data_IF_290300859115
#
_entry.id   IF_290300859115
#
_cell.length_a   1.000
_cell.length_b   1.000
_cell.length_c   1.000
_cell.angle_alpha   90.00
_cell.angle_beta   90.00
_cell.angle_gamma   90.00
#
_symmetry.space_group_name_H-M   'P 1'
#
loop_
_entity.id
_entity.type
_entity.pdbx_description
1 polymer ?
#
# COMPACT_ATOMS: atom_id res chain seq x y z
N UNK A 1 -10.45 -18.49 18.97
CA UNK A 1 -9.25 -18.04 18.08
C UNK A 1 -9.08 -16.74 17.66
N UNK A 2 -9.09 -15.75 17.84
CA UNK A 2 -8.73 -14.81 17.10
C UNK A 2 -7.89 -15.06 16.07
N UNK A 3 -8.50 -14.52 14.58
CA UNK A 3 -7.33 -15.01 13.61
C UNK A 3 -6.48 -13.84 13.39
N UNK A 4 -6.62 -12.45 13.41
CA UNK A 4 -5.86 -11.86 13.68
C UNK A 4 -4.53 -11.75 14.58
N UNK A 5 -4.50 -12.43 15.10
CA UNK A 5 -3.46 -12.81 16.34
C UNK A 5 -2.32 -13.73 15.78
N UNK A 6 -2.97 -14.81 14.00
CA UNK A 6 -2.02 -15.40 13.86
C UNK A 6 -1.09 -15.15 12.40
N UNK A 7 -1.56 -13.63 12.23
CA UNK A 7 -1.10 -12.73 11.05
C UNK A 7 0.30 -11.79 11.41
N UNK A 8 1.23 -12.15 11.16
CA UNK A 8 2.58 -10.98 11.23
C UNK A 8 3.05 -10.23 10.19
N UNK A 9 2.19 -10.17 9.16
CA UNK A 9 2.26 -9.49 8.23
C UNK A 9 0.86 -8.63 7.37
N UNK A 10 1.30 -7.63 6.44
CA UNK A 10 -0.52 -6.88 6.36
C UNK A 10 0.30 -6.05 5.08
N UNK A 11 -0.81 -6.32 4.11
CA UNK A 11 -0.62 -5.86 2.66
C UNK A 11 -1.79 -4.51 2.83
N UNK A 12 -1.72 -3.12 3.02
CA UNK A 12 -2.79 -2.52 2.80
C UNK A 12 -3.30 -1.79 0.89
N UNK A 13 -4.17 -1.93 0.68
CA UNK A 13 -4.76 -1.32 -0.73
C UNK A 13 -5.70 -0.46 -0.50
N UNK A 14 -5.11 0.97 -0.99
CA UNK A 14 -6.61 1.70 -0.50
C UNK A 14 -6.84 2.34 -1.95
N UNK A 15 -8.04 2.70 -2.43
CA UNK A 15 -8.93 3.56 -3.57
C UNK A 15 -9.86 3.26 -3.66
N UNK A 16 -10.56 4.09 -4.02
CA UNK A 16 -12.38 4.83 -3.79
C UNK A 16 -13.00 3.83 -4.70
N UNK A 17 -12.14 3.44 -6.11
CA UNK A 17 -12.89 2.54 -6.39
C UNK A 17 -13.09 0.87 -6.09
N UNK A 18 -13.98 0.53 -6.16
CA UNK A 18 -14.05 -0.97 -5.68
C UNK A 18 -13.52 -1.63 -6.44
N UNK A 19 -13.44 -1.73 -7.62
CA UNK A 19 -13.06 -2.50 -8.71
C UNK A 19 -11.48 -2.54 -9.22
N UNK A 20 -10.80 -1.47 -8.73
CA UNK A 20 -9.34 -1.33 -8.53
C UNK A 20 -9.37 -2.35 -7.64
N UNK A 21 -9.88 -2.12 -6.48
CA UNK A 21 -9.55 -2.99 -4.93
C UNK A 21 -9.35 -4.70 -5.58
N UNK A 22 -10.38 -4.76 -6.52
CA UNK A 22 -10.85 -6.38 -6.33
C UNK A 22 -9.60 -6.80 -7.58
N UNK A 23 -9.49 -5.73 -8.15
CA UNK A 23 -7.96 -5.92 -9.53
C UNK A 23 -6.65 -6.47 -8.16
N UNK A 24 -6.43 -5.32 -7.77
CA UNK A 24 -5.10 -5.69 -7.09
C UNK A 24 -5.04 -6.72 -6.23
N UNK A 25 -5.99 -7.24 -5.39
CA UNK A 25 -6.23 -8.05 -4.55
C UNK A 25 -6.04 -9.72 -5.38
N UNK A 26 -6.28 -9.97 -6.99
CA UNK A 26 -6.01 -10.80 -7.69
C UNK A 26 -4.82 -10.76 -7.53
N UNK A 27 -4.30 -9.76 -8.37
CA UNK A 27 -2.85 -9.53 -8.65
C UNK A 27 -2.12 -9.82 -7.94
N UNK A 28 -2.11 -9.29 -6.41
CA UNK A 28 -1.30 -9.71 -5.65
C UNK A 28 -1.42 -11.01 -5.02
N UNK A 29 -2.40 -12.20 -5.51
CA UNK A 29 -2.65 -13.32 -4.77
C UNK A 29 -1.14 -14.19 -4.70
N UNK A 30 -0.51 -13.92 -6.05
CA UNK A 30 0.16 -15.13 -6.32
C UNK A 30 1.70 -14.50 -5.01
N UNK A 31 1.80 -13.48 -4.61
CA UNK A 31 3.11 -12.94 -3.76
C UNK A 31 2.52 -13.03 -2.04
N UNK A 32 1.57 -13.50 -1.60
CA UNK A 32 0.99 -13.24 -0.69
C UNK A 32 0.87 -15.25 -0.15
N UNK A 33 1.52 -15.08 1.39
CA UNK A 33 1.26 -16.17 1.95
C UNK A 33 0.14 -15.95 3.05
N UNK A 34 -0.85 -16.50 2.45
CA UNK A 34 -1.95 -16.36 3.41
C UNK A 34 -1.66 -16.98 4.92
N UNK A 35 -1.64 -17.96 5.22
CA UNK A 35 -1.18 -18.14 6.64
C UNK A 35 -0.38 -16.98 7.69
N UNK A 36 0.59 -16.23 7.14
CA UNK A 36 0.95 -15.01 7.64
C UNK A 36 0.87 -13.77 7.73
N UNK A 37 0.33 -13.39 6.18
CA UNK A 37 0.24 -12.04 5.70
C UNK A 37 -1.56 -12.07 5.43
N UNK A 38 -1.96 -11.16 5.95
CA UNK A 38 -3.15 -10.57 5.22
C UNK A 38 -3.47 -9.22 4.52
N UNK A 39 -3.95 -9.24 3.70
CA UNK A 39 -4.11 -8.12 2.54
C UNK A 39 -5.86 -7.36 2.90
N UNK A 40 -5.94 -6.21 3.14
CA UNK A 40 -6.86 -5.28 3.65
C UNK A 40 -7.13 -4.33 2.93
N UNK A 41 -8.20 -4.14 2.47
CA UNK A 41 -8.64 -3.16 1.45
C UNK A 41 -10.15 -2.19 1.98
N UNK A 42 -9.49 -0.86 1.46
CA UNK A 42 -10.30 0.18 1.93
C UNK A 42 -10.77 0.94 0.37
N UNK A 43 -11.84 1.79 0.94
CA UNK A 43 -12.17 2.60 0.11
C UNK A 43 -12.25 3.99 0.44
N UNK A 44 -12.24 4.30 1.98
CA UNK A 44 -11.71 5.49 2.85
C UNK A 44 -10.96 5.61 2.99
N UNK A 45 -9.69 6.73 2.97
CA UNK A 45 -7.94 6.68 3.89
C UNK A 45 -8.39 6.87 4.73
N UNK A 46 -9.11 7.33 5.88
CA UNK A 46 -9.26 7.67 7.00
C UNK A 46 -9.75 6.76 7.87
N UNK A 47 -10.18 5.66 7.30
CA UNK A 47 -10.86 4.01 7.90
C UNK A 47 -9.24 3.55 7.84
N UNK A 48 -8.67 3.27 6.41
CA UNK A 48 -7.64 3.20 5.82
C UNK A 48 -6.27 3.73 6.85
N UNK A 49 -5.97 4.41 7.77
CA UNK A 49 -5.06 4.99 8.66
C UNK A 49 -5.83 4.66 9.77
N UNK A 50 -6.77 4.54 10.40
CA UNK A 50 -6.99 3.75 11.09
C UNK A 50 -6.94 2.19 11.56
N UNK A 51 -7.22 1.91 10.87
CA UNK A 51 -6.95 0.74 10.83
C UNK A 51 -5.02 -0.04 10.79
N UNK A 52 -4.47 1.05 9.99
CA UNK A 52 -2.78 1.16 9.98
C UNK A 52 -2.42 1.31 11.60
N UNK A 53 -3.27 2.03 12.20
CA UNK A 53 -2.35 2.43 13.14
C UNK A 53 -2.77 1.10 14.26
N UNK A 54 -4.15 0.32 14.11
CA UNK A 54 -4.02 -0.68 14.70
C UNK A 54 -3.27 -1.74 14.57
N UNK A 55 -2.93 -1.95 13.11
CA UNK A 55 -2.01 -3.26 13.14
C UNK A 55 -0.52 -2.77 13.86
N UNK A 56 -0.15 -1.82 13.41
CA UNK A 56 1.26 -1.30 13.97
C UNK A 56 1.09 -1.42 15.52
N UNK A 57 -0.17 -1.12 16.60
CA UNK A 57 0.27 -0.97 17.65
C UNK A 57 0.38 -2.97 18.06
N UNK A 58 -0.37 -3.73 17.13
CA UNK A 58 -0.82 -4.81 17.63
C UNK A 58 0.77 -5.67 16.81
N UNK A 59 1.35 -5.10 16.63
CA UNK A 59 3.16 -5.64 15.75
C UNK A 59 2.57 -6.28 15.26
N UNK A 60 2.17 -6.24 13.87
CA UNK A 60 1.63 -6.91 12.30
C UNK A 60 2.40 -5.80 11.51
N UNK A 61 3.54 -6.20 10.81
CA UNK A 61 4.53 -5.69 10.21
C UNK A 61 3.57 -5.32 8.82
N UNK A 62 3.43 -4.07 8.31
CA UNK A 62 2.82 -3.50 6.62
C UNK A 62 3.88 -3.48 6.15
N UNK A 63 4.01 -4.85 5.06
CA UNK A 63 5.03 -4.79 4.10
C UNK A 63 5.22 -3.82 2.94
N UNK A 64 3.40 -3.52 2.92
CA UNK A 64 3.96 -1.74 1.61
C UNK A 64 2.41 -1.65 2.06
N UNK A 65 2.01 -0.39 1.37
CA UNK A 65 0.75 0.31 1.55
C UNK A 65 0.69 0.65 0.15
N UNK A 66 -0.63 0.28 -1.20
CA UNK A 66 -0.80 0.72 -2.03
C UNK A 66 -1.90 1.77 -2.07
N UNK A 67 -2.05 2.64 -2.36
CA UNK A 67 -2.49 3.50 -2.44
C UNK A 67 -2.82 4.90 -3.88
N UNK A 68 -4.17 5.48 -4.04
CA UNK A 68 -4.36 5.76 -4.82
C UNK A 68 -4.06 7.43 -4.65
N UNK A 69 -3.62 8.07 -5.92
CA UNK A 69 -4.01 9.77 -5.53
C UNK A 69 -5.39 10.42 -5.31
N UNK A 70 -5.95 10.04 -5.80
CA UNK A 70 -7.38 10.72 -6.18
C UNK A 70 -8.36 10.53 -5.30
N UNK A 71 -8.49 10.44 -4.10
CA UNK A 71 -9.93 9.67 -3.00
C UNK A 71 -10.36 11.23 -2.62
N UNK A 72 -11.71 11.12 -2.47
CA UNK A 72 -12.43 11.87 -1.13
C UNK A 72 -11.94 12.12 -0.08
N UNK A 73 -12.30 13.00 0.41
CA UNK A 73 -11.50 13.56 1.79
C UNK A 73 -10.08 13.76 2.12
N UNK A 74 -9.32 13.20 1.32
CA UNK A 74 -7.10 13.12 1.26
C UNK A 74 -6.91 12.78 0.22
N UNK A 75 -6.12 13.14 -0.40
CA UNK A 75 -5.70 12.23 -1.47
C UNK A 75 -4.66 11.92 -0.92
N UNK A 76 -3.30 11.43 -1.97
CA UNK A 76 -2.71 10.01 -1.82
C UNK A 76 -1.50 10.28 -1.21
N UNK A 77 -1.34 11.82 -1.79
CA UNK A 77 0.12 12.46 -0.69
C UNK A 77 -0.09 13.01 0.63
N UNK A 78 -1.07 13.09 0.62
CA UNK A 78 -1.56 13.79 2.51
C UNK A 78 -1.55 12.45 3.04
N UNK A 79 -2.19 11.27 2.16
CA UNK A 79 -1.89 10.12 2.89
C UNK A 79 -1.26 9.28 3.34
N UNK A 80 -0.10 9.78 2.32
CA UNK A 80 1.40 8.85 2.76
C UNK A 80 2.29 9.74 3.55
N UNK A 81 1.94 11.26 3.82
CA UNK A 81 2.50 12.45 4.49
C UNK A 81 2.26 11.90 5.86
N UNK A 82 0.95 11.42 6.05
CA UNK A 82 0.61 11.95 7.97
C UNK A 82 1.14 10.67 8.04
N UNK A 83 1.13 8.96 7.27
CA UNK A 83 1.73 8.17 7.93
C UNK A 83 2.93 8.11 7.56
N UNK A 84 3.52 8.88 7.01
CA UNK A 84 5.28 8.63 7.24
C UNK A 84 5.93 9.37 8.52
N UNK A 85 4.96 10.46 8.89
CA UNK A 85 5.42 11.21 9.92
C UNK A 85 4.85 10.10 11.38
N UNK A 86 4.11 9.43 11.12
CA UNK A 86 4.01 8.49 12.48
C UNK A 86 4.68 7.06 11.91
N UNK A 87 4.86 7.28 10.96
CA UNK A 87 5.63 5.68 10.68
C UNK A 87 6.92 5.38 10.02
N UNK A 88 7.95 6.15 10.26
CA UNK A 88 9.22 6.92 8.58
C UNK A 88 9.86 5.86 7.82
N UNK A 89 9.50 4.40 8.21
CA UNK A 89 10.08 3.18 7.41
C UNK A 89 9.20 2.57 6.34
N UNK A 90 7.49 3.16 6.70
CA UNK A 90 6.46 2.39 5.75
C UNK A 90 6.57 2.85 4.71
N UNK A 91 5.92 1.92 3.80
CA UNK A 91 6.36 1.74 2.31
C UNK A 91 5.30 1.91 1.23
N UNK A 92 5.51 2.72 0.46
CA UNK A 92 3.79 2.98 -0.29
C UNK A 92 4.66 2.91 -1.95
N UNK A 93 3.63 2.42 -2.43
CA UNK A 93 3.11 2.36 -4.09
C UNK A 93 2.00 3.37 -4.20
N UNK A 94 2.45 4.02 -4.76
CA UNK A 94 0.82 5.10 -5.50
C UNK A 94 0.63 4.68 -7.04
N UNK A 95 -0.63 4.69 -6.89
CA UNK A 95 -1.50 4.48 -8.10
C UNK A 95 -2.21 5.77 -8.66
N UNK A 96 -1.61 5.98 -9.92
CA UNK A 96 -2.55 7.76 -10.65
C UNK A 96 -2.72 7.68 -11.50
N UNK A 97 -3.58 8.40 -11.96
CA UNK A 97 -3.69 8.98 -13.62
C UNK A 97 -2.65 9.71 -13.82
N UNK A 98 -2.84 10.50 -15.08
CA UNK A 98 -2.01 11.46 -15.92
C UNK A 98 -1.88 12.68 -15.11
N UNK A 99 -3.37 12.62 -14.52
CA UNK A 99 -3.34 14.58 -14.17
C UNK A 99 -2.48 14.44 -12.82
N UNK A 100 -1.90 13.67 -11.99
CA UNK A 100 -1.55 13.70 -11.11
C UNK A 100 -0.24 13.89 -11.09
N UNK A 101 0.47 13.30 -12.05
CA UNK A 101 2.11 13.29 -11.28
C UNK A 101 2.61 14.38 -12.01
N UNK A 102 2.29 15.32 -11.68
CA UNK A 102 3.20 16.65 -10.71
C UNK A 102 3.29 16.45 -9.62
N UNK A 103 2.34 16.04 -9.16
CA UNK A 103 2.11 16.30 -7.61
C UNK A 103 3.36 14.56 -6.90
N UNK A 104 3.25 13.77 -7.76
CA UNK A 104 4.12 12.82 -7.53
C UNK A 104 5.50 12.57 -7.67
N UNK A 105 5.95 13.84 -8.65
CA UNK A 105 7.13 14.29 -8.64
C UNK A 105 7.78 14.50 -6.80
N UNK A 106 7.03 15.01 -6.13
CA UNK A 106 7.52 15.90 -5.13
C UNK A 106 7.50 14.87 -3.93
N UNK A 107 6.83 13.74 -4.18
CA UNK A 107 6.95 12.19 -3.37
C UNK A 107 8.02 11.65 -3.47
N UNK A 108 8.51 11.13 -4.78
CA UNK A 108 9.50 10.77 -5.20
C UNK A 108 10.52 11.76 -4.71
N UNK A 109 11.12 13.03 -5.04
CA UNK A 109 12.07 13.20 -4.25
C UNK A 109 12.38 13.52 -3.35
N UNK A 110 11.59 13.32 -2.03
CA UNK A 110 11.68 13.03 -0.85
C UNK A 110 11.48 11.96 0.17
N UNK A 111 12.10 10.67 -1.04
CA UNK A 111 11.93 9.84 -0.60
C UNK A 111 10.55 8.50 -0.17
N UNK A 112 9.47 9.38 -0.39
CA UNK A 112 8.60 8.81 0.15
C UNK A 112 7.67 7.80 -0.26
N UNK A 113 7.96 7.67 -1.62
CA UNK A 113 7.41 6.76 -2.78
C UNK A 113 8.69 5.43 -2.69
N UNK A 114 7.93 4.34 -2.87
CA UNK A 114 9.02 3.13 -3.54
C UNK A 114 8.71 2.88 -4.56
N UNK A 115 7.57 3.37 -5.15
CA UNK A 115 7.40 3.23 -6.73
C UNK A 115 5.93 4.25 -7.04
N UNK A 116 6.15 4.59 -8.55
CA UNK A 116 4.69 5.33 -8.85
C UNK A 116 4.29 4.19 -9.80
N UNK A 117 2.67 4.34 -9.77
CA UNK A 117 2.43 3.16 -11.40
C UNK A 117 1.22 3.66 -11.78
N UNK A 118 1.18 4.16 -13.01
CA UNK A 118 0.28 4.99 -13.95
C UNK A 118 -0.78 3.87 -13.94
N UNK A 119 -2.09 4.54 -13.92
CA UNK A 119 -3.29 3.78 -14.20
C UNK A 119 -3.70 4.39 -15.53
N UNK A 120 -4.04 3.30 -16.33
CA UNK A 120 -4.27 1.86 -16.00
C UNK A 120 -2.79 1.12 -16.39
N UNK A 121 -2.60 0.52 -15.55
CA UNK A 121 -1.42 -0.52 -15.05
C UNK A 121 -1.45 -1.71 -15.90
N UNK A 122 -0.19 -2.29 -16.18
CA UNK A 122 0.13 -3.55 -17.22
C UNK A 122 0.62 -4.21 -15.78
N UNK A 123 -0.48 -5.29 -15.91
CA UNK A 123 0.30 -6.49 -14.61
C UNK A 123 1.71 -7.22 -14.37
N UNK A 124 2.54 -6.91 -15.48
CA UNK A 124 3.31 -6.92 -15.36
C UNK A 124 4.37 -5.90 -14.63
N UNK A 125 4.30 -4.83 -14.73
CA UNK A 125 4.40 -3.33 -14.01
C UNK A 125 4.37 -3.11 -12.66
N UNK A 126 3.12 -3.77 -12.15
CA UNK A 126 2.71 -4.24 -10.55
C UNK A 126 3.48 -5.11 -10.04
N UNK A 127 3.50 -5.80 -10.82
CA UNK A 127 4.09 -7.28 -10.42
C UNK A 127 5.75 -6.90 -10.09
N UNK A 128 6.37 -6.58 -10.64
CA UNK A 128 7.85 -6.16 -10.87
C UNK A 128 7.78 -5.22 -9.19
N UNK A 129 7.30 -3.89 -9.16
CA UNK A 129 7.31 -3.49 -8.23
C UNK A 129 7.33 -4.27 -6.84
N UNK A 130 6.28 -5.50 -7.01
CA UNK A 130 5.77 -5.67 -5.82
C UNK A 130 6.88 -6.67 -5.32
N UNK A 131 7.52 -7.80 -6.39
CA UNK A 131 8.20 -8.60 -6.50
C UNK A 131 9.44 -8.15 -6.23
N UNK A 132 9.65 -6.97 -6.43
CA UNK A 132 11.42 -6.16 -5.80
C UNK A 132 11.25 -6.01 -4.06
N UNK A 133 10.12 -5.33 -3.86
CA UNK A 133 9.76 -5.32 -2.31
C UNK A 133 9.79 -6.27 -1.56
N UNK A 134 9.54 -7.59 -2.23
CA UNK A 134 9.41 -8.56 -1.51
C UNK A 134 11.00 -9.42 -1.14
N UNK A 135 11.73 -9.15 -2.26
CA UNK A 135 13.23 -9.78 -2.38
C UNK A 135 13.65 -9.23 -1.22
N UNK A 136 13.71 -7.62 -1.50
CA UNK A 136 14.73 -6.66 -0.14
C UNK A 136 13.99 -6.84 1.21
N UNK A 137 13.00 -7.38 1.21
CA UNK A 137 12.55 -7.81 2.94
C UNK A 137 13.05 -8.86 3.01
N UNK A 138 13.29 -9.99 2.04
CA UNK A 138 13.57 -11.45 2.34
C UNK A 138 15.70 -11.22 2.64
N UNK A 139 15.91 -10.28 2.15
CA UNK A 139 17.43 -10.25 2.04
C UNK A 139 17.98 -9.34 3.41
N UNK A 140 16.79 -8.64 4.33
CA UNK A 140 17.38 -7.75 5.38
C UNK A 140 17.16 -8.70 6.43
N UNK A 141 16.89 -9.79 6.85
CA UNK A 141 17.08 -11.19 7.59
C UNK A 141 17.99 -10.90 8.22
#
# INVERSE_FOLDING_TARGET
MNTMNDFKYAVICVDDDPYILQMLGFQLEKFIEKKTTVVEFFTNPLEAIDNIKLLMHEKIEIIFVIVDYQMPDMNGAEFIRTLKDLFPDMKFIMLSGQASAIHVDDLVNDNMLESFVSKPWDEKELSAVVDDIFKKKNTQK
#
